data_IF_287504809913
#
_entry.id   IF_287504809913
#
_cell.length_a   1.000
_cell.length_b   1.000
_cell.length_c   1.000
_cell.angle_alpha   90.00
_cell.angle_beta   90.00
_cell.angle_gamma   90.00
#
_symmetry.space_group_name_H-M   'P 1'
#
loop_
_entity.id
_entity.type
_entity.pdbx_description
1 polymer ?
#
# COMPACT_ATOMS: atom_id res chain seq x y z
N UNK A 1 11.95 -5.18 -12.74
CA UNK A 1 12.47 -5.26 -11.53
C UNK A 1 13.52 -5.87 -11.59
N UNK A 2 14.77 -4.74 -12.04
CA UNK A 2 15.14 -3.43 -11.47
C UNK A 2 15.98 -3.26 -10.85
N UNK A 3 16.99 -3.64 -10.70
CA UNK A 3 18.06 -3.99 -9.86
C UNK A 3 18.55 -4.30 -8.56
N UNK A 4 17.72 -4.68 -7.74
CA UNK A 4 16.87 -5.14 -6.25
C UNK A 4 17.48 -6.79 -6.07
N UNK A 5 18.53 -7.14 -5.31
CA UNK A 5 18.86 -8.55 -5.19
C UNK A 5 18.31 -9.38 -4.31
N UNK A 6 17.26 -10.12 -3.81
CA UNK A 6 17.14 -10.87 -2.48
C UNK A 6 18.23 -11.05 -1.71
N UNK A 7 18.26 -11.08 -0.38
CA UNK A 7 19.35 -11.48 -0.14
C UNK A 7 21.05 -10.62 0.71
N UNK A 8 20.78 -9.61 -1.20
CA UNK A 8 21.95 -8.61 -0.96
C UNK A 8 21.95 -7.64 0.13
N UNK A 9 22.39 -7.61 1.06
CA UNK A 9 22.24 -6.03 1.74
C UNK A 9 23.10 -4.78 0.41
N UNK A 10 22.33 -3.60 0.87
CA UNK A 10 22.55 -2.64 0.12
C UNK A 10 22.01 -2.78 -1.14
N UNK A 11 21.63 -3.43 -2.16
CA UNK A 11 21.31 -3.78 -3.38
C UNK A 11 19.64 -2.71 -3.85
N UNK A 12 18.69 -2.30 -2.91
CA UNK A 12 18.04 -1.49 -2.94
C UNK A 12 18.52 -0.11 -3.46
N UNK A 13 19.35 0.28 -2.91
CA UNK A 13 20.39 1.69 -3.07
C UNK A 13 20.65 1.71 -4.51
N UNK A 14 20.38 0.57 -5.37
CA UNK A 14 20.95 0.60 -6.53
C UNK A 14 19.83 1.11 -6.88
N UNK A 15 18.33 0.57 -6.81
CA UNK A 15 17.30 0.69 -7.52
C UNK A 15 17.26 2.02 -7.87
N UNK A 16 15.71 2.31 -8.95
CA UNK A 16 14.95 3.59 -8.64
C UNK A 16 14.46 4.03 -7.63
N UNK A 17 14.12 3.30 -6.76
CA UNK A 17 13.29 3.80 -5.63
C UNK A 17 13.96 4.26 -3.92
N UNK A 18 15.77 3.53 -4.70
CA UNK A 18 16.53 3.70 -3.62
C UNK A 18 17.66 5.05 -3.97
N UNK A 19 17.54 5.38 -5.13
CA UNK A 19 17.82 6.84 -6.22
C UNK A 19 17.29 7.65 -5.68
N UNK A 20 15.48 7.41 -5.85
CA UNK A 20 14.78 8.56 -5.78
C UNK A 20 14.68 9.25 -3.99
N UNK A 21 14.72 8.43 -3.17
CA UNK A 21 14.65 7.81 -2.00
C UNK A 21 15.62 8.98 -1.45
N UNK A 22 17.26 8.44 -1.64
CA UNK A 22 18.79 8.78 -1.49
C UNK A 22 18.52 10.75 -1.78
N UNK A 23 17.58 10.74 -2.96
CA UNK A 23 17.37 12.09 -3.60
C UNK A 23 16.87 13.07 -2.90
N UNK A 24 15.40 12.36 -2.23
CA UNK A 24 14.41 13.09 -1.30
C UNK A 24 15.28 13.36 -0.04
N UNK A 25 15.94 12.61 0.53
CA UNK A 25 16.28 12.92 1.71
C UNK A 25 17.51 13.72 1.63
N UNK A 26 18.46 13.61 0.71
CA UNK A 26 19.53 14.97 0.60
C UNK A 26 19.61 15.81 0.37
N UNK A 27 17.82 16.54 -0.30
CA UNK A 27 17.34 17.53 -0.44
C UNK A 27 16.52 18.12 0.23
N UNK A 28 16.29 17.50 1.22
CA UNK A 28 15.76 18.11 2.51
C UNK A 28 14.31 17.99 3.12
N UNK A 29 13.85 16.65 2.54
CA UNK A 29 13.17 16.06 2.82
C UNK A 29 11.65 17.05 2.16
N UNK A 30 10.86 17.12 3.30
CA UNK A 30 9.52 17.99 3.12
C UNK A 30 9.95 19.33 2.98
N UNK A 31 10.87 19.92 3.30
CA UNK A 31 11.50 20.91 3.19
C UNK A 31 13.23 21.77 2.17
N UNK A 32 12.54 21.25 1.16
CA UNK A 32 13.62 21.42 0.18
C UNK A 32 14.19 22.95 0.45
N UNK A 33 15.51 22.76 0.59
CA UNK A 33 16.52 24.43 0.35
C UNK A 33 16.15 25.26 -0.94
N UNK A 34 15.77 24.28 -1.97
CA UNK A 34 15.98 24.83 -3.51
C UNK A 34 14.80 24.80 -4.29
N UNK A 35 14.60 25.88 -4.91
CA UNK A 35 13.06 26.64 -4.90
C UNK A 35 13.10 25.64 -6.21
N UNK A 36 13.46 24.95 -7.06
CA UNK A 36 13.81 24.14 -7.97
C UNK A 36 12.82 22.93 -7.61
N UNK A 37 13.62 22.22 -6.22
CA UNK A 37 12.98 21.22 -5.89
C UNK A 37 11.66 21.14 -4.89
N UNK A 38 11.15 22.27 -4.54
CA UNK A 38 9.91 22.93 -4.11
C UNK A 38 9.25 22.75 -4.73
N UNK A 39 9.35 23.58 -6.00
CA UNK A 39 8.34 23.58 -7.29
C UNK A 39 7.78 22.29 -7.61
N UNK A 40 9.01 21.87 -8.17
CA UNK A 40 8.74 20.50 -8.62
C UNK A 40 8.24 19.12 -7.40
N UNK A 41 8.57 19.21 -6.81
CA UNK A 41 7.58 18.12 -5.64
C UNK A 41 6.23 18.90 -5.20
N UNK A 42 6.19 20.19 -5.07
CA UNK A 42 4.64 20.77 -5.42
C UNK A 42 3.96 20.38 -6.71
N UNK A 43 4.27 20.87 -7.89
CA UNK A 43 3.80 20.62 -9.35
C UNK A 43 3.83 18.72 -9.50
N UNK A 44 4.30 17.82 -8.49
CA UNK A 44 3.99 16.42 -8.48
C UNK A 44 2.55 16.25 -7.62
N UNK A 45 2.71 17.05 -6.29
CA UNK A 45 1.55 16.46 -5.60
C UNK A 45 0.24 17.09 -5.86
N UNK A 46 0.31 18.32 -6.60
CA UNK A 46 -0.78 19.05 -7.17
C UNK A 46 -1.00 18.00 -8.70
N UNK A 47 -0.25 17.36 -9.49
CA UNK A 47 -0.66 16.62 -10.47
C UNK A 47 -1.46 15.17 -10.05
N UNK A 48 -0.77 14.65 -8.96
CA UNK A 48 -1.71 13.62 -8.05
C UNK A 48 -2.60 14.02 -7.90
N UNK A 49 -3.19 14.96 -7.19
CA UNK A 49 -4.19 15.53 -6.78
C UNK A 49 -5.52 15.45 -7.48
N UNK A 50 -5.02 16.40 -8.87
CA UNK A 50 -6.13 16.87 -9.94
C UNK A 50 -6.35 15.30 -10.50
N UNK A 51 -5.08 14.32 -10.65
CA UNK A 51 -5.88 13.07 -11.16
C UNK A 51 -6.51 12.08 -10.56
N UNK A 52 -6.18 12.68 -9.07
CA UNK A 52 -6.92 11.76 -7.86
C UNK A 52 -8.62 12.20 -8.05
N UNK A 53 -9.03 13.58 -8.33
CA UNK A 53 -10.02 13.82 -8.42
C UNK A 53 -10.92 13.47 -9.81
N UNK A 54 -10.01 13.58 -10.30
CA UNK A 54 -10.63 13.19 -11.80
C UNK A 54 -11.34 11.42 -11.90
N UNK A 55 -10.11 11.06 -11.36
CA UNK A 55 -10.38 8.75 -11.11
C UNK A 55 -11.88 9.21 -10.16
N UNK A 56 -11.72 9.54 -9.25
CA UNK A 56 -13.02 9.84 -8.16
C UNK A 56 -14.42 10.60 -8.50
N UNK A 57 -14.28 11.70 -9.74
CA UNK A 57 -15.34 11.89 -9.75
C UNK A 57 -16.66 11.21 -10.71
N UNK A 58 -17.84 11.64 -10.02
CA UNK A 58 -18.74 10.71 -10.43
C UNK A 58 -19.48 9.03 -9.51
N UNK A 59 -18.32 8.86 -8.55
CA UNK A 59 -17.87 7.68 -8.11
C UNK A 59 -18.57 8.03 -6.78
N UNK A 60 -19.45 6.11 -6.43
CA UNK A 60 -19.41 6.26 -4.79
C UNK A 60 -18.18 5.38 -4.13
N UNK A 61 -17.30 6.32 -3.23
CA UNK A 61 -16.27 6.13 -3.33
C UNK A 61 -16.38 5.17 -1.18
N UNK A 62 -16.10 4.37 -0.88
CA UNK A 62 -16.16 3.54 0.14
C UNK A 62 -14.98 3.03 0.58
N UNK A 63 -14.44 3.66 1.63
CA UNK A 63 -12.95 2.71 2.25
C UNK A 63 -13.55 2.10 3.77
N UNK A 64 -12.61 0.73 3.87
CA UNK A 64 -12.58 0.63 4.87
C UNK A 64 -11.34 0.32 5.48
N UNK A 65 -11.64 0.70 6.76
CA UNK A 65 -10.70 1.46 7.80
C UNK A 65 -10.78 0.17 8.68
N UNK A 66 -9.37 -0.28 9.07
CA UNK A 66 -8.80 -1.30 9.70
C UNK A 66 -7.27 -1.59 10.26
N UNK A 67 -7.25 -2.41 10.74
CA UNK A 67 -5.47 -2.67 11.60
C UNK A 67 -5.06 -3.50 10.76
N UNK A 68 -3.72 -3.36 10.10
CA UNK A 68 -2.74 -4.62 9.76
C UNK A 68 -2.50 -6.00 10.45
N UNK A 69 -3.04 -5.35 11.75
CA UNK A 69 -2.87 -6.90 12.92
C UNK A 69 -3.66 -8.17 12.72
N UNK A 70 -4.90 -7.75 11.81
CA UNK A 70 -6.11 -8.61 11.26
C UNK A 70 -5.26 -9.77 10.51
N UNK A 71 -5.32 -11.46 11.07
CA UNK A 71 -4.92 -12.48 10.11
C UNK A 71 -5.65 -12.54 9.23
N UNK A 72 -4.72 -13.30 8.41
CA UNK A 72 -5.70 -13.69 6.82
C UNK A 72 -6.37 -15.23 7.34
N UNK A 73 -5.87 -15.79 8.51
CA UNK A 73 -6.91 -16.66 9.17
C UNK A 73 -7.65 -16.34 9.97
N UNK A 74 -7.97 -14.82 10.65
CA UNK A 74 -8.73 -14.70 11.39
C UNK A 74 -10.47 -14.67 10.45
N UNK A 75 -11.56 -15.13 11.01
CA UNK A 75 -13.08 -15.31 10.41
C UNK A 75 -13.40 -13.73 9.89
N UNK A 76 -12.44 -12.95 10.59
CA UNK A 76 -12.96 -11.26 10.09
C UNK A 76 -12.13 -10.97 9.04
N UNK A 77 -11.46 -11.81 8.83
CA UNK A 77 -10.75 -11.27 7.39
C UNK A 77 -11.52 -11.78 6.07
N UNK A 78 -12.38 -12.80 6.08
CA UNK A 78 -13.50 -13.40 5.06
C UNK A 78 -14.24 -11.96 4.83
N UNK A 79 -14.87 -12.01 6.18
CA UNK A 79 -16.10 -11.15 6.30
C UNK A 79 -16.06 -9.85 5.76
N UNK A 80 -14.85 -9.15 6.23
CA UNK A 80 -14.40 -7.88 5.29
C UNK A 80 -13.87 -7.93 3.79
N UNK A 81 -13.48 -8.92 2.95
CA UNK A 81 -13.89 -9.61 1.71
C UNK A 81 -14.93 -9.49 1.04
N UNK A 82 -15.99 -10.35 1.95
CA UNK A 82 -17.47 -10.36 1.65
C UNK A 82 -18.11 -8.72 1.66
N UNK A 83 -17.55 -8.06 2.61
CA UNK A 83 -18.16 -6.94 2.56
C UNK A 83 -18.12 -5.69 1.58
N UNK A 84 -16.70 -6.00 1.34
CA UNK A 84 -16.49 -5.40 -0.13
C UNK A 84 -16.52 -5.79 -1.11
N UNK A 85 -16.71 -7.31 -1.77
CA UNK A 85 -17.36 -7.40 -2.53
C UNK A 85 -18.15 -7.48 -3.15
N UNK A 86 -19.49 -7.32 -1.59
CA UNK A 86 -20.91 -6.67 -2.11
C UNK A 86 -21.03 -5.51 -2.72
N UNK A 87 -20.49 -4.26 -1.77
CA UNK A 87 -20.24 -2.78 -2.17
C UNK A 87 -19.59 -2.95 -3.32
N UNK A 88 -18.91 -3.56 -3.84
CA UNK A 88 -18.59 -3.48 -5.24
C UNK A 88 -19.67 -4.00 -6.36
N UNK A 89 -20.11 -5.23 -5.94
CA UNK A 89 -21.75 -5.28 -7.24
C UNK A 89 -22.34 -4.43 -7.02
N UNK A 90 -22.58 -3.37 -5.87
CA UNK A 90 -23.24 -2.14 -5.81
C UNK A 90 -22.81 -1.02 -6.49
N UNK A 91 -21.72 -1.14 -7.09
CA UNK A 91 -21.16 -0.16 -8.01
C UNK A 91 -20.12 1.10 -7.26
N UNK A 92 -20.16 0.34 -5.42
CA UNK A 92 -19.07 1.06 -5.05
C UNK A 92 -17.36 1.06 -5.29
N UNK A 93 -16.91 1.92 -5.47
CA UNK A 93 -15.52 2.36 -5.22
C UNK A 93 -14.88 1.69 -4.02
N UNK A 94 -14.17 0.62 -3.99
CA UNK A 94 -13.79 -0.09 -2.60
C UNK A 94 -12.40 0.60 -2.87
N UNK A 95 -11.63 1.10 -1.18
CA UNK A 95 -10.33 1.81 -1.25
C UNK A 95 -9.96 1.33 0.32
N UNK A 96 -9.12 1.31 0.67
CA UNK A 96 -7.78 1.28 1.98
C UNK A 96 -6.63 1.89 1.77
N UNK A 97 -5.82 1.74 2.49
CA UNK A 97 -4.94 2.17 3.36
C UNK A 97 -3.76 1.38 2.29
N UNK A 98 -3.84 0.37 2.18
CA UNK A 98 -2.97 -0.69 0.62
C UNK A 98 -2.40 -1.43 1.79
N UNK A 99 -2.53 -1.44 2.87
CA UNK A 99 -1.60 -2.27 4.39
C UNK A 99 -2.11 -3.76 4.41
N UNK A 100 -1.49 -4.55 4.97
CA UNK A 100 -2.29 -5.88 5.06
C UNK A 100 -3.27 -6.01 6.05
N UNK A 101 -4.02 -7.14 6.41
CA UNK A 101 -5.16 -7.29 7.02
C UNK A 101 -6.50 -6.77 6.69
N UNK A 102 -7.46 -6.32 6.97
CA UNK A 102 -8.54 -5.97 6.83
C UNK A 102 -8.65 -4.60 5.50
N UNK A 103 -7.08 -3.75 5.13
CA UNK A 103 -6.83 -3.37 4.08
C UNK A 103 -7.05 -4.15 3.16
N UNK A 104 -5.73 -5.17 3.24
CA UNK A 104 -5.66 -6.33 1.89
C UNK A 104 -6.93 -7.00 2.06
N UNK A 105 -7.88 -7.63 3.00
CA UNK A 105 -8.73 -8.40 2.13
C UNK A 105 -10.17 -6.98 1.60
N UNK A 106 -10.37 -5.98 1.97
CA UNK A 106 -10.89 -4.78 0.83
C UNK A 106 -10.23 -5.44 -0.45
N UNK A 107 -9.33 -5.39 -0.45
CA UNK A 107 -9.03 -5.27 -2.10
C UNK A 107 -9.56 -6.73 -2.53
N UNK A 108 -9.25 -8.11 -1.88
CA UNK A 108 -9.23 -9.27 -2.26
C UNK A 108 -11.11 -9.16 -2.56
N UNK A 109 -12.22 -8.57 -1.79
CA UNK A 109 -13.16 -8.96 -2.01
C UNK A 109 -13.60 -8.20 -2.67
N UNK A 110 -12.75 -6.92 -3.56
CA UNK A 110 -13.46 -5.78 -4.62
C UNK A 110 -12.78 -7.11 -5.62
N UNK A 111 -11.70 -7.14 -5.83
CA UNK A 111 -11.11 -8.72 -7.15
C UNK A 111 -12.34 -9.57 -7.30
N UNK A 112 -12.91 -10.11 -5.87
CA UNK A 112 -13.37 -11.34 -6.11
C UNK A 112 -15.32 -11.14 -6.69
N UNK A 113 -16.10 -9.88 -6.49
CA UNK A 113 -17.02 -9.94 -6.48
C UNK A 113 -17.60 -9.89 -7.47
N UNK A 114 -17.35 -10.61 -8.57
CA UNK A 114 -18.25 -11.34 -9.86
C UNK A 114 -17.67 -12.55 -9.67
N UNK A 115 -17.05 -13.30 -8.31
CA UNK A 115 -16.41 -14.89 -8.72
C UNK A 115 -17.60 -15.43 -7.64
N UNK A 116 -17.63 -16.44 -7.83
CA UNK A 116 -17.96 -17.28 -7.01
C UNK A 116 -17.33 -17.77 -5.29
N UNK A 117 -18.70 -17.49 -4.09
CA UNK A 117 -18.13 -17.47 -2.79
C UNK A 117 -17.29 -18.47 -2.33
N UNK A 118 -16.95 -20.08 -3.24
CA UNK A 118 -16.49 -21.01 -2.59
C UNK A 118 -15.11 -20.50 -3.31
N UNK A 119 -14.21 -19.66 -4.19
CA UNK A 119 -13.47 -19.53 -4.83
C UNK A 119 -12.70 -17.78 -4.57
N UNK A 120 -13.33 -17.44 -3.76
CA UNK A 120 -13.55 -16.92 -2.32
C UNK A 120 -12.69 -17.44 -1.07
N UNK A 121 -13.62 -18.05 -0.74
CA UNK A 121 -12.91 -18.98 0.21
C UNK A 121 -11.54 -19.54 0.23
N UNK A 122 -11.60 -20.97 -1.13
CA UNK A 122 -10.66 -20.85 -1.41
C UNK A 122 -9.14 -20.18 -1.68
N UNK A 123 -9.54 -18.82 -2.04
CA UNK A 123 -7.97 -17.62 -1.89
C UNK A 123 -7.47 -17.88 -0.72
N UNK A 124 -8.29 -17.20 0.17
CA UNK A 124 -7.88 -16.99 1.23
C UNK A 124 -7.44 -17.89 1.98
N UNK A 125 -8.09 -19.38 2.29
CA UNK A 125 -7.13 -20.44 2.45
C UNK A 125 -5.66 -20.80 2.10
N UNK A 126 -5.65 -20.65 0.49
CA UNK A 126 -4.23 -20.03 0.70
C UNK A 126 -3.84 -18.93 0.53
N UNK A 127 -4.01 -17.70 1.17
CA UNK A 127 -3.28 -16.91 1.15
C UNK A 127 -3.15 -17.09 2.90
N UNK A 128 -3.53 -17.25 3.66
CA UNK A 128 -3.39 -17.85 5.17
C UNK A 128 -2.62 -18.96 5.29
N UNK A 129 -2.43 -20.01 4.19
CA UNK A 129 -1.52 -20.97 4.63
C UNK A 129 0.31 -19.62 4.30
N UNK A 130 0.00 -18.92 3.81
CA UNK A 130 1.77 -18.56 3.17
C UNK A 130 2.17 -17.59 3.84
N UNK A 131 3.82 -17.50 4.29
CA UNK A 131 4.26 -17.03 5.25
C UNK A 131 3.99 -15.82 5.66
N UNK A 132 3.67 -14.45 6.90
CA UNK A 132 3.23 -13.75 7.22
C UNK A 132 3.88 -12.56 6.69
N UNK A 133 3.40 -11.60 5.79
CA UNK A 133 4.12 -10.47 5.47
C UNK A 133 5.15 -10.03 6.46
N UNK A 134 6.14 -10.02 6.72
CA UNK A 134 6.80 -9.37 7.02
C UNK A 134 6.95 -7.94 7.38
N UNK A 135 6.15 -7.23 8.62
CA UNK A 135 6.45 -5.48 8.52
C UNK A 135 7.85 -5.32 8.70
N UNK A 136 8.15 -5.04 8.32
CA UNK A 136 10.10 -4.52 8.38
C UNK A 136 9.99 -3.83 9.68
N UNK A 137 10.83 -4.53 10.40
CA UNK A 137 11.14 -3.75 11.88
C UNK A 137 11.93 -2.41 11.47
N UNK A 138 11.86 -1.68 11.29
CA UNK A 138 12.26 -0.15 11.44
C UNK A 138 13.66 -0.14 12.77
N UNK A 139 14.55 -0.67 12.38
CA UNK A 139 16.12 -0.59 13.39
C UNK A 139 16.31 0.28 12.98
N UNK A 140 15.69 1.78 13.89
CA UNK A 140 16.40 3.13 13.73
C UNK A 140 17.51 2.86 15.33
N UNK A 141 18.87 1.90 14.85
CA UNK A 141 19.76 1.86 15.43
C UNK A 141 21.23 2.04 14.52
N UNK A 142 21.14 3.30 14.37
CA UNK A 142 22.42 3.59 13.68
C UNK A 142 22.86 4.90 14.03
N UNK A 143 23.83 4.85 15.23
CA UNK A 143 24.68 5.61 15.99
C UNK A 143 24.70 7.14 15.80
N UNK A 144 24.03 7.70 17.46
CA UNK A 144 24.59 9.08 17.65
C UNK A 144 25.71 8.74 18.70
N UNK A 145 27.04 9.49 18.70
CA UNK A 145 27.99 9.73 18.86
C UNK A 145 29.25 8.98 18.36
N UNK A 146 29.84 9.97 17.15
CA UNK A 146 31.11 10.16 17.50
C UNK A 146 31.93 11.69 17.36
N UNK A 147 31.88 12.34 18.95
CA UNK A 147 31.67 13.35 19.21
C UNK A 147 33.20 13.18 20.53
#
# INVERSE_FOLDING_TARGET
>A
MGDYQVGVTGSYGHTLDGRVYDHYVNNGKDHPASILETLAQRLHDHAITDALEELIDGRNVVAIMGGHSLKRSDPNYIKVAQISGELTRRGYLMTSGGGPGAMEATHLGAWFAYRSQVELEDAVEILAASLPIVSGKKDYSRSRNMG
#
